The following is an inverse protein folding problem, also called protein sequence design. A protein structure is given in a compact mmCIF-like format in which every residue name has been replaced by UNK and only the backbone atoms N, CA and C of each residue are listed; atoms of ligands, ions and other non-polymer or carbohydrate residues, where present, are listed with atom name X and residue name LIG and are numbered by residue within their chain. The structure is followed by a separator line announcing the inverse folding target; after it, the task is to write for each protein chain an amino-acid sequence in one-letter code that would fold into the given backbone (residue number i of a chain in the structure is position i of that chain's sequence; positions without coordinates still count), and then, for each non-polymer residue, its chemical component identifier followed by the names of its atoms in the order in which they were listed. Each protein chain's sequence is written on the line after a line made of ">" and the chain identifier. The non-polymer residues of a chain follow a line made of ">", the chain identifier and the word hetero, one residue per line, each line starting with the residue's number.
data_IF_166002515461
#
_entry.id   IF_166002515461
#
_cell.length_a   1.000
_cell.length_b   1.000
_cell.length_c   1.000
_cell.angle_alpha   90.00
_cell.angle_beta   90.00
_cell.angle_gamma   90.00
#
_symmetry.space_group_name_H-M   'P 1'
#
loop_
_entity.id
_entity.type
_entity.pdbx_description
1 polymer ?
#
# COMPACT_ATOMS: atom_id res chain seq x y z
N UNK A 1 -29.45 -3.18 2.73
CA UNK A 1 -28.21 -3.53 2.23
C UNK A 1 -27.89 -4.28 4.16
N UNK A 2 -27.47 -5.25 4.55
CA UNK A 2 -27.25 -5.61 5.53
C UNK A 2 -26.42 -5.15 6.44
N UNK A 3 -26.52 -4.75 7.70
CA UNK A 3 -25.53 -4.12 8.82
C UNK A 3 -24.24 -5.04 9.27
N UNK A 4 -23.42 -4.91 8.48
CA UNK A 4 -22.47 -5.94 8.54
C UNK A 4 -21.58 -5.60 9.73
N UNK A 5 -21.24 -6.45 10.64
CA UNK A 5 -20.64 -6.64 11.90
C UNK A 5 -19.37 -5.33 11.89
N UNK A 6 -18.87 -4.35 12.48
CA UNK A 6 -17.29 -3.41 12.78
C UNK A 6 -16.36 -4.64 12.45
N UNK A 7 -16.26 -5.93 13.24
CA UNK A 7 -15.17 -7.26 13.57
C UNK A 7 -15.31 -8.14 11.71
N UNK A 8 -16.23 -8.02 11.45
CA UNK A 8 -16.49 -8.28 10.21
C UNK A 8 -15.89 -7.83 8.69
N UNK A 9 -16.16 -6.17 8.94
CA UNK A 9 -15.65 -5.26 8.29
C UNK A 9 -13.92 -5.27 8.03
N UNK A 10 -13.88 -5.51 9.47
CA UNK A 10 -12.42 -5.45 9.68
C UNK A 10 -11.44 -6.27 9.12
N UNK A 11 -12.37 -7.97 9.18
CA UNK A 11 -11.04 -8.88 8.57
C UNK A 11 -11.26 -9.05 6.87
N UNK A 12 -12.39 -8.40 6.36
CA UNK A 12 -12.60 -8.16 5.31
C UNK A 12 -11.92 -7.28 4.39
N UNK A 13 -11.68 -6.29 5.30
CA UNK A 13 -10.92 -5.42 4.53
C UNK A 13 -9.31 -5.40 4.99
N UNK A 14 -9.52 -6.30 5.55
CA UNK A 14 -7.77 -7.35 5.81
C UNK A 14 -7.93 -7.87 4.81
N UNK A 15 -8.91 -8.93 4.10
CA UNK A 15 -8.34 -9.93 3.53
C UNK A 15 -8.52 -9.04 1.90
N UNK A 16 -8.99 -8.17 1.53
CA UNK A 16 -8.61 -7.32 0.40
C UNK A 16 -7.27 -6.90 0.09
N UNK A 17 -6.62 -6.38 1.34
CA UNK A 17 -5.30 -5.71 1.06
C UNK A 17 -4.47 -6.98 1.26
N UNK A 18 -4.87 -7.70 1.57
CA UNK A 18 -3.89 -9.19 1.62
C UNK A 18 -3.73 -9.98 -0.15
N UNK A 19 -5.35 -9.73 -0.85
CA UNK A 19 -5.34 -10.16 -1.83
C UNK A 19 -5.02 -9.05 -3.18
N UNK A 20 -5.11 -8.10 -2.63
CA UNK A 20 -4.44 -6.92 -3.36
C UNK A 20 -2.73 -7.17 -3.39
N UNK A 21 -1.95 -7.84 -2.70
CA UNK A 21 -1.02 -7.73 -2.34
C UNK A 21 -0.53 -9.25 -3.19
N UNK A 22 -0.79 -10.06 -2.52
CA UNK A 22 -0.91 -11.68 -3.47
C UNK A 22 -1.11 -11.54 -5.00
N UNK A 23 -2.12 -10.42 -5.47
CA UNK A 23 -2.35 -10.77 -6.92
C UNK A 23 -0.97 -9.57 -7.50
N UNK A 24 -0.42 -8.67 -6.90
CA UNK A 24 0.57 -7.33 -7.75
C UNK A 24 2.10 -8.19 -6.98
N UNK A 25 1.86 -8.67 -6.48
CA UNK A 25 3.08 -9.46 -5.86
C UNK A 25 4.14 -9.77 -7.11
N UNK A 26 3.62 -10.44 -8.16
CA UNK A 26 4.41 -11.26 -9.36
C UNK A 26 4.96 -9.98 -10.28
N UNK A 27 4.20 -9.17 -10.00
CA UNK A 27 4.95 -7.86 -11.34
C UNK A 27 6.70 -7.58 -10.79
N UNK A 28 6.91 -7.88 -9.58
CA UNK A 28 8.42 -7.84 -9.24
C UNK A 28 9.23 -8.52 -10.54
N UNK A 29 8.84 -9.62 -10.64
CA UNK A 29 9.43 -10.65 -11.61
C UNK A 29 9.44 -9.74 -12.76
N UNK A 30 9.03 -9.11 -13.10
CA UNK A 30 9.19 -8.04 -14.56
C UNK A 30 10.08 -6.67 -14.24
N UNK A 31 9.64 -5.75 -13.14
CA UNK A 31 10.62 -4.43 -12.86
C UNK A 31 9.63 -4.00 -11.63
N UNK A 32 11.05 -3.86 -10.95
CA UNK A 32 10.95 -3.53 -9.33
C UNK A 32 10.16 -2.35 -9.00
N UNK A 33 10.29 -1.18 -10.37
CA UNK A 33 9.73 0.08 -10.01
C UNK A 33 8.26 0.19 -10.63
N UNK A 34 8.42 -0.99 -11.83
CA UNK A 34 6.66 -0.86 -12.21
C UNK A 34 5.80 -1.69 -10.87
N UNK A 35 6.04 -2.43 -10.38
CA UNK A 35 5.92 -3.29 -9.21
C UNK A 35 5.33 -2.35 -8.04
N UNK A 36 6.09 -1.46 -7.99
CA UNK A 36 6.32 -0.24 -7.10
C UNK A 36 4.99 0.39 -7.27
N UNK A 37 5.05 1.03 -8.72
CA UNK A 37 3.66 1.65 -8.93
C UNK A 37 2.47 0.86 -9.17
N UNK A 38 2.21 -0.36 -9.65
CA UNK A 38 1.33 -1.06 -9.56
C UNK A 38 0.62 -1.05 -7.92
N UNK A 39 1.60 -1.54 -7.09
CA UNK A 39 1.02 -1.46 -6.11
C UNK A 39 0.53 -0.26 -5.50
N UNK A 40 1.53 1.05 -4.70
CA UNK A 40 1.04 1.87 -4.37
C UNK A 40 -0.41 2.60 -5.07
N UNK A 41 -0.59 2.44 -6.22
CA UNK A 41 -1.59 3.42 -6.65
C UNK A 41 -2.58 2.20 -6.45
N UNK A 42 -2.84 1.02 -6.82
CA UNK A 42 -3.85 0.22 -6.16
C UNK A 42 -4.32 0.45 -4.53
N UNK A 43 -3.17 0.06 -4.13
CA UNK A 43 -3.70 0.48 -2.36
C UNK A 43 -3.84 1.84 -2.01
N UNK A 44 -3.97 2.98 -2.95
CA UNK A 44 -4.32 4.37 -2.72
C UNK A 44 -5.81 4.53 -3.22
N UNK A 45 -5.99 2.95 -4.50
CA UNK A 45 -7.51 3.36 -4.37
C UNK A 45 -8.49 2.16 -3.85
N UNK A 46 -7.83 1.54 -3.46
CA UNK A 46 -8.59 -0.04 -2.35
C UNK A 46 -8.63 0.72 -1.03
N UNK A 47 -7.69 1.74 -0.44
CA UNK A 47 -7.89 2.93 0.81
C UNK A 47 -8.99 3.25 0.32
N UNK A 48 -9.23 4.29 -0.61
CA UNK A 48 -9.69 5.41 -0.83
C UNK A 48 -11.42 4.36 -0.80
N UNK A 49 -11.63 3.47 -1.73
CA UNK A 49 -12.95 2.73 -1.69
C UNK A 49 -13.55 2.46 -0.66
N UNK A 50 -12.48 1.83 0.22
CA UNK A 50 -12.80 0.86 1.30
C UNK A 50 -13.17 2.03 2.15
N UNK A 51 -12.78 3.52 2.51
CA UNK A 51 -13.41 4.27 2.92
C UNK A 51 -14.29 4.69 2.88
N UNK A 52 -15.01 5.10 1.49
CA UNK A 52 -16.44 5.15 1.30
C UNK A 52 -17.16 3.90 1.19
N UNK A 53 -17.19 3.28 1.22
CA UNK A 53 -18.15 1.76 1.41
C UNK A 53 -17.93 1.17 3.12
N UNK A 54 -16.66 1.45 3.94
CA UNK A 54 -17.06 1.05 5.69
C UNK A 54 -16.70 2.07 6.47
N UNK A 55 -16.78 3.41 5.95
CA UNK A 55 -17.08 4.31 6.98
C UNK A 55 -17.91 4.43 8.33
N UNK A 56 -19.39 3.84 7.68
CA UNK A 56 -20.37 3.76 9.01
C UNK A 56 -20.08 2.27 9.59
N UNK A 57 -18.93 1.60 9.54
CA UNK A 57 -19.10 0.25 10.10
C UNK A 57 -17.64 0.95 10.80
N UNK A 58 -16.18 1.46 10.30
CA UNK A 58 -15.51 1.68 10.93
C UNK A 58 -14.90 2.86 11.06
N UNK A 59 -13.47 3.38 11.71
CA UNK A 59 -13.25 4.66 11.70
C UNK A 59 -12.02 4.02 10.66
N UNK A 60 -11.88 5.68 9.91
CA UNK A 60 -10.58 5.79 8.87
C UNK A 60 -9.55 5.18 9.35
N UNK A 61 -9.04 5.51 10.40
CA UNK A 61 -8.06 5.13 11.04
C UNK A 61 -8.09 3.29 11.05
N UNK A 62 -8.88 2.50 11.71
CA UNK A 62 -8.92 1.27 11.45
C UNK A 62 -8.78 0.98 10.03
N UNK A 63 -9.78 1.49 9.13
CA UNK A 63 -9.69 1.19 8.12
C UNK A 63 -8.10 1.18 7.53
N UNK A 64 -7.69 2.38 7.85
CA UNK A 64 -5.86 2.32 7.58
C UNK A 64 -5.28 1.18 7.82
N UNK A 65 -5.12 1.16 9.13
CA UNK A 65 -4.69 0.08 9.80
C UNK A 65 -5.03 -1.72 9.37
N UNK A 66 -6.45 -2.28 9.06
CA UNK A 66 -6.74 -3.44 8.38
C UNK A 66 -5.96 -3.74 7.10
N UNK A 67 -5.54 -2.69 6.23
CA UNK A 67 -4.88 -2.85 4.84
C UNK A 67 -3.92 -3.03 5.33
N UNK A 68 -3.31 -2.34 6.18
CA UNK A 68 -2.00 -2.10 6.78
C UNK A 68 -0.95 -3.83 7.01
N UNK A 69 -1.93 -4.05 7.83
CA UNK A 69 -2.05 -5.81 8.54
C UNK A 69 -2.30 -6.44 7.16
N UNK A 70 -3.34 -6.36 6.61
CA UNK A 70 -3.37 -7.10 5.26
C UNK A 70 -2.25 -7.33 4.14
N UNK A 71 -1.43 -6.86 3.67
CA UNK A 71 -0.14 -6.40 3.10
C UNK A 71 0.98 -7.16 4.06
N UNK A 72 0.68 -6.63 5.33
CA UNK A 72 2.26 -7.06 5.81
C UNK A 72 1.80 -9.44 6.28
N UNK A 73 0.60 -9.15 6.28
CA UNK A 73 0.79 -10.30 6.50
C UNK A 73 1.56 -11.42 5.55
N UNK A 74 1.52 -11.76 4.27
CA UNK A 74 2.56 -12.43 3.63
C UNK A 74 3.71 -11.80 3.59
N UNK A 75 4.49 -10.21 3.75
CA UNK A 75 5.50 -9.85 3.74
C UNK A 75 6.71 -9.98 4.53
N UNK A 76 5.75 -10.36 6.07
CA UNK A 76 6.80 -10.89 7.50
C UNK A 76 7.50 -12.19 7.47
N UNK A 77 6.95 -13.27 7.19
CA UNK A 77 7.48 -14.25 6.60
C UNK A 77 8.04 -14.21 5.98
N UNK A 78 8.05 -13.91 4.47
CA UNK A 78 9.66 -14.00 3.42
C UNK A 78 10.20 -13.24 4.26
N UNK A 79 10.03 -12.23 4.49
CA UNK A 79 11.27 -11.11 5.07
C UNK A 79 12.18 -11.85 6.26
N UNK A 80 11.56 -12.63 6.88
CA UNK A 80 12.08 -13.43 8.17
C UNK A 80 13.33 -14.72 7.42
N UNK A 81 12.99 -14.90 6.53
CA UNK A 81 13.83 -16.42 5.86
C UNK A 81 14.81 -15.20 4.72
N UNK A 82 14.24 -13.82 4.22
CA UNK A 82 15.57 -13.55 3.22
C UNK A 82 15.82 -12.08 4.26
N UNK A 83 16.78 -12.42 5.28
CA UNK A 83 16.87 -10.88 5.84
C UNK A 83 17.82 -9.62 5.05
N UNK A 84 18.59 -10.25 4.10
CA UNK A 84 19.76 -9.54 3.32
C UNK A 84 18.85 -8.90 2.02
N UNK A 85 18.35 -9.73 1.48
CA UNK A 85 17.11 -9.03 0.51
C UNK A 85 15.87 -8.44 0.54
N UNK A 86 15.17 -8.77 1.98
CA UNK A 86 14.60 -8.12 2.57
C UNK A 86 14.74 -6.25 3.04
N UNK A 87 15.91 -6.18 3.11
CA UNK A 87 16.26 -4.46 2.83
C UNK A 87 15.93 -3.95 1.92
N UNK A 88 16.24 -4.45 0.62
CA UNK A 88 16.25 -3.42 -0.52
C UNK A 88 14.36 -3.37 -0.76
N UNK A 89 14.49 -4.27 -0.59
CA UNK A 89 12.72 -4.46 -0.96
C UNK A 89 11.73 -3.62 0.26
N UNK A 90 11.93 -3.08 1.33
CA UNK A 90 11.18 -2.44 2.29
C UNK A 90 10.85 -1.18 1.97
N UNK A 91 11.50 -0.65 1.20
CA UNK A 91 10.87 0.77 0.49
C UNK A 91 9.66 0.64 0.32
N UNK A 92 9.44 -0.44 -1.19
CA UNK A 92 7.84 -0.62 -1.81
C UNK A 92 6.95 -0.83 -0.69
N UNK A 93 7.35 -1.18 0.96
CA UNK A 93 6.46 -1.38 2.04
C UNK A 93 6.31 -0.33 2.59
N UNK A 94 7.11 0.53 2.21
CA UNK A 94 6.94 1.92 3.15
C UNK A 94 6.22 2.77 2.48
N UNK A 95 6.48 2.81 0.60
CA UNK A 95 5.78 3.96 0.14
C UNK A 95 3.87 3.31 -0.20
N UNK A 96 3.89 1.88 -0.07
CA UNK A 96 2.71 1.51 -0.04
C UNK A 96 1.62 1.88 1.35
N UNK A 97 2.41 1.67 2.30
CA UNK A 97 1.56 2.58 3.59
C UNK A 97 1.45 3.40 3.56
N UNK A 98 1.97 4.39 2.64
CA UNK A 98 2.04 6.08 2.67
C UNK A 98 0.80 6.03 1.70
N UNK A 99 0.89 5.21 0.85
CA UNK A 99 -0.18 5.38 -0.69
C UNK A 99 -1.48 4.91 0.36
N UNK A 100 -1.66 4.17 0.84
CA UNK A 100 -2.90 3.76 1.86
C UNK A 100 -3.57 5.23 2.89
N UNK A 101 -2.53 5.97 3.72
CA UNK A 101 -2.52 6.95 4.61
C UNK A 101 -3.21 8.04 3.45
N UNK A 102 -2.17 8.46 2.01
CA UNK A 102 -2.77 9.55 1.03
C UNK A 102 -4.48 9.58 0.52
N UNK A 103 -4.47 7.81 0.56
CA UNK A 103 -6.03 7.76 0.53
C UNK A 103 -7.04 7.61 1.01
N UNK A 104 -6.90 7.58 1.92
CA UNK A 104 -7.70 7.50 3.38
C UNK A 104 -8.03 9.40 3.27
N UNK A 105 -6.80 9.90 3.02
CA UNK A 105 -6.40 11.50 3.95
C UNK A 105 -7.66 12.14 2.56
N UNK A 106 -7.23 11.73 1.10
CA UNK A 106 -8.34 12.62 -0.19
C UNK A 106 -9.69 12.00 -0.01
N UNK A 107 -10.14 10.62 0.46
CA UNK A 107 -11.09 10.52 1.14
C UNK A 107 -11.69 11.70 2.35
N UNK A 108 -11.27 11.56 3.38
CA UNK A 108 -11.29 12.87 4.09
C UNK A 108 -12.01 14.12 3.86
N UNK A 109 -10.50 15.38 3.11
CA UNK A 109 -10.75 16.29 2.75
C UNK A 109 -11.63 16.45 1.67
N UNK A 110 -11.60 15.63 0.68
CA UNK A 110 -12.10 15.98 -0.47
C UNK A 110 -11.74 16.81 -1.05
N UNK A 111 -10.96 17.52 -0.99
CA UNK A 111 -10.32 18.99 -1.56
C UNK A 111 -9.20 18.63 -2.63
N UNK A 112 -9.55 18.89 -4.17
CA UNK A 112 -9.00 18.91 -5.40
C UNK A 112 -7.42 19.41 -4.73
N UNK A 113 -6.80 19.96 -4.31
CA UNK A 113 -5.55 20.30 -3.74
C UNK A 113 -4.81 19.20 -2.69
N UNK A 114 -5.49 18.15 -2.21
CA UNK A 114 -4.90 17.09 -1.27
C UNK A 114 -4.94 15.85 -1.92
N UNK A 115 -5.88 15.85 -3.64
CA UNK A 115 -5.27 14.92 -4.18
C UNK A 115 -4.27 15.17 -4.93
N UNK A 116 -4.10 16.38 -5.25
CA UNK A 116 -3.20 16.97 -6.63
C UNK A 116 -1.72 16.49 -5.85
N UNK A 117 -1.49 17.16 -4.20
CA UNK A 117 -1.08 16.83 -4.00
C UNK A 117 -0.15 15.48 -3.17
N UNK A 118 -1.07 14.68 -3.23
CA UNK A 118 -0.86 13.01 -2.95
C UNK A 118 -0.33 12.26 -4.12
N UNK A 119 -0.83 12.87 -5.32
CA UNK A 119 -0.44 12.25 -6.84
C UNK A 119 1.06 12.83 -6.74
N UNK A 120 1.30 14.24 -6.17
CA UNK A 120 2.92 14.50 -6.19
C UNK A 120 4.00 13.90 -5.48
N UNK A 121 3.06 13.61 -4.25
CA UNK A 121 4.00 12.66 -3.22
C UNK A 121 4.01 11.35 -3.85
N UNK A 122 3.02 10.49 -4.38
CA UNK A 122 3.33 9.40 -4.83
C UNK A 122 3.85 9.38 -6.38
N UNK A 123 4.17 10.18 -6.92
CA UNK A 123 5.50 10.08 -7.76
C UNK A 123 6.78 10.74 -7.30
N UNK A 124 6.91 11.24 -6.54
CA UNK A 124 8.20 11.57 -5.73
C UNK A 124 8.56 10.34 -5.60
N UNK A 125 7.82 9.57 -4.37
CA UNK A 125 8.21 8.18 -3.48
C UNK A 125 8.39 7.07 -4.76
N UNK A 126 7.67 6.85 -5.65
CA UNK A 126 7.79 5.91 -6.74
C UNK A 126 9.11 5.86 -7.56
N UNK A 127 9.64 7.24 -7.80
CA UNK A 127 10.58 7.82 -8.54
C UNK A 127 11.92 7.78 -8.39
N UNK A 128 11.71 9.13 -7.41
CA UNK A 128 13.22 9.65 -7.13
C UNK A 128 13.86 8.64 -5.84
N UNK A 129 12.45 8.39 -4.90
CA UNK A 129 12.87 8.08 -3.45
C UNK A 129 13.09 6.37 -4.04
N UNK A 130 12.46 5.83 -4.82
CA UNK A 130 12.83 4.68 -5.20
C UNK A 130 14.03 4.44 -5.82
N UNK A 131 14.30 5.07 -6.54
CA UNK A 131 15.99 4.99 -6.91
C UNK A 131 16.69 5.40 -6.99
N UNK A 132 17.01 6.18 -5.48
CA UNK A 132 17.94 6.61 -4.12
C UNK A 132 18.33 5.12 -3.53
N UNK A 133 16.78 4.58 -2.91
CA UNK A 133 17.40 3.63 -2.09
C UNK A 133 17.56 2.27 -2.70
N UNK A 134 17.20 1.87 -4.23
CA UNK A 134 17.57 0.92 -5.04
C UNK A 134 19.33 1.18 -5.01
N UNK A 135 19.81 2.62 -5.14
CA UNK A 135 21.17 3.04 -5.77
C UNK A 135 21.86 2.61 -4.35
N UNK A 136 21.55 2.77 -3.31
CA UNK A 136 22.07 2.67 -1.69
C UNK A 136 22.21 1.17 -1.08
N UNK A 137 21.04 0.46 -1.27
CA UNK A 137 20.99 -0.92 -1.06
C UNK A 137 20.97 -2.12 -1.90
N UNK A 138 20.78 -1.99 -3.12
CA UNK A 138 21.35 -3.27 -4.44
C UNK A 138 21.66 -2.22 -5.38
N UNK A 139 22.77 -1.45 -5.06
CA UNK A 139 23.64 -1.13 -6.38
C UNK A 139 23.95 -2.11 -8.00
N UNK A 140 23.94 -3.69 -7.52
CA UNK A 140 24.20 -4.44 -8.48
C UNK A 140 23.22 -4.90 -9.09
N UNK A 141 21.50 -4.42 -8.58
CA UNK A 141 20.54 -5.07 -9.31
C UNK A 141 19.61 -3.36 -10.18
N UNK A 142 19.03 -3.69 -11.47
CA UNK A 142 18.66 -2.26 -11.85
C UNK A 142 16.86 -2.85 -11.24
N UNK A 143 16.46 -2.18 -11.09
CA UNK A 143 14.94 -1.79 -10.30
C UNK A 143 14.52 -1.55 -11.79
#
# INVERSE_FOLDING_TARGET
>A
MKQISSRTAFWLITGMGFLLFASTWWFMAFSGTTATWVQSVCFFALAHFCAARYRDQLSLGMIGLALILGRLLLELPVRIMDIRSGFATLIVTFICILSIILGILCYKEKRPIVYALSIVIGVVLNTFVLQQWAAIYSPNDPF
#
